data_IF_512117948058
#
_entry.id   IF_512117948058
#
_cell.length_a   1.000
_cell.length_b   1.000
_cell.length_c   1.000
_cell.angle_alpha   90.00
_cell.angle_beta   90.00
_cell.angle_gamma   90.00
#
_symmetry.space_group_name_H-M   'P 1'
#
loop_
_entity.id
_entity.type
_entity.pdbx_description
1 polymer ?
#
# COMPACT_ATOMS: atom_id res chain seq x y z
N UNK A 1 3.37 -9.24 -11.02
CA UNK A 1 2.41 -8.01 -11.41
C UNK A 1 1.19 -8.23 -12.57
N UNK A 2 0.86 -8.62 -13.16
CA UNK A 2 -0.07 -8.41 -14.00
C UNK A 2 -1.12 -9.34 -13.27
N UNK A 3 -1.00 -10.25 -12.23
CA UNK A 3 -2.14 -10.71 -11.07
C UNK A 3 -2.07 -9.65 -9.82
N UNK A 4 -1.16 -8.46 -9.36
CA UNK A 4 -1.38 -7.53 -8.80
C UNK A 4 -2.49 -6.51 -9.11
N UNK A 5 -2.26 -6.42 -10.48
CA UNK A 5 -3.11 -5.75 -11.24
C UNK A 5 -4.82 -6.08 -11.20
N UNK A 6 -4.99 -7.38 -11.66
CA UNK A 6 -5.71 -8.38 -11.64
C UNK A 6 -6.69 -8.09 -9.89
N UNK A 7 -6.16 -8.14 -8.74
CA UNK A 7 -6.00 -8.20 -7.94
C UNK A 7 -7.05 -6.99 -7.34
N UNK A 8 -6.32 -5.54 -7.60
CA UNK A 8 -6.75 -4.48 -7.41
C UNK A 8 -7.76 -3.97 -8.37
N UNK A 9 -7.88 -5.06 -9.64
CA UNK A 9 -8.90 -4.50 -10.49
C UNK A 9 -10.36 -4.92 -9.74
N UNK A 10 -9.96 -6.05 -9.18
CA UNK A 10 -11.49 -7.00 -8.45
C UNK A 10 -11.68 -6.14 -7.11
N UNK A 11 -10.58 -5.67 -6.29
CA UNK A 11 -11.26 -5.05 -5.30
C UNK A 11 -11.78 -3.51 -5.76
N UNK A 12 -11.31 -3.00 -6.29
CA UNK A 12 -11.92 -1.53 -7.06
C UNK A 12 -13.07 -2.09 -7.28
N UNK A 13 -13.76 -3.29 -8.45
CA UNK A 13 -14.80 -3.57 -8.82
C UNK A 13 -15.84 -3.81 -7.49
N UNK A 14 -15.51 -4.27 -6.48
CA UNK A 14 -16.00 -4.55 -5.05
C UNK A 14 -16.48 -3.17 -4.69
N UNK A 15 -15.70 -2.09 -4.26
CA UNK A 15 -15.50 -1.07 -3.75
C UNK A 15 -16.74 -0.16 -4.41
N UNK A 16 -16.70 -0.18 -5.91
CA UNK A 16 -17.69 0.37 -7.09
C UNK A 16 -19.64 0.01 -6.70
N UNK A 17 -19.36 -1.53 -6.37
CA UNK A 17 -20.55 -2.20 -6.10
C UNK A 17 -21.21 -1.57 -5.01
N UNK A 18 -20.36 -1.46 -4.15
CA UNK A 18 -20.89 -1.20 -3.15
C UNK A 18 -21.34 0.27 -2.82
N UNK A 19 -20.22 1.17 -3.40
CA UNK A 19 -20.60 2.40 -3.30
C UNK A 19 -22.29 2.72 -4.43
N UNK A 20 -22.28 1.59 -5.36
CA UNK A 20 -23.28 2.22 -6.38
C UNK A 20 -24.76 1.67 -5.07
N UNK A 21 -24.64 0.70 -4.60
CA UNK A 21 -25.25 0.22 -3.98
C UNK A 21 -26.32 1.05 -2.86
N UNK A 22 -24.64 1.38 -2.35
CA UNK A 22 -24.96 2.32 -1.41
C UNK A 22 -25.63 4.46 -1.88
N UNK A 23 -26.02 4.20 -3.10
CA UNK A 23 -26.12 5.55 -3.86
C UNK A 23 -24.89 6.49 -3.78
N UNK A 24 -23.81 5.88 -2.97
CA UNK A 24 -22.31 7.37 -3.06
C UNK A 24 -21.94 6.97 -4.20
N UNK A 25 -21.87 7.87 -4.90
CA UNK A 25 -22.38 8.31 -6.40
C UNK A 25 -20.73 8.94 -6.71
N UNK A 26 -20.23 9.37 -5.47
CA UNK A 26 -18.97 10.20 -5.07
C UNK A 26 -17.79 8.90 -5.15
N UNK A 27 -18.03 8.12 -4.74
CA UNK A 27 -16.79 7.14 -3.88
C UNK A 27 -17.19 5.88 -4.98
N UNK A 28 -18.32 5.52 -5.99
CA UNK A 28 -18.02 5.23 -6.89
C UNK A 28 -17.01 5.57 -8.10
N UNK A 29 -16.96 6.80 -8.54
CA UNK A 29 -16.23 7.49 -9.02
C UNK A 29 -14.63 7.54 -8.89
N UNK A 30 -14.18 7.89 -7.35
CA UNK A 30 -13.38 7.58 -6.88
C UNK A 30 -12.34 6.26 -6.70
N UNK A 31 -13.28 4.89 -6.54
CA UNK A 31 -12.93 3.69 -6.72
C UNK A 31 -12.82 3.30 -8.01
N UNK A 32 -13.33 3.98 -9.00
CA UNK A 32 -13.41 3.71 -10.42
C UNK A 32 -12.41 4.36 -11.67
N UNK A 33 -12.49 5.85 -11.58
CA UNK A 33 -11.82 6.46 -12.44
C UNK A 33 -10.42 6.42 -12.12
N UNK A 34 -10.09 7.18 -10.77
CA UNK A 34 -9.21 7.68 -9.93
C UNK A 34 -8.41 6.59 -9.28
N UNK A 35 -8.85 5.84 -8.73
CA UNK A 35 -7.89 4.58 -8.21
C UNK A 35 -6.81 3.82 -8.92
N UNK A 36 -8.42 3.41 -9.77
CA UNK A 36 -8.19 2.43 -10.64
C UNK A 36 -7.23 2.85 -12.15
N UNK A 37 -7.12 4.13 -12.42
CA UNK A 37 -5.76 4.70 -13.46
C UNK A 37 -4.66 4.74 -12.68
N UNK A 38 -4.85 5.41 -10.72
CA UNK A 38 -3.63 5.32 -10.67
C UNK A 38 -2.60 3.74 -10.57
N UNK A 39 -3.31 2.77 -10.22
CA UNK A 39 -3.02 1.55 -10.85
C UNK A 39 -3.05 1.01 -11.39
N UNK A 40 -3.24 1.86 -12.69
CA UNK A 40 -2.65 1.13 -14.26
C UNK A 40 -1.44 2.10 -14.46
N UNK A 41 -1.69 3.48 -13.87
CA UNK A 41 -0.28 3.92 -14.07
C UNK A 41 0.69 3.23 -13.29
N UNK A 42 0.81 3.07 -12.30
CA UNK A 42 1.56 2.36 -10.97
C UNK A 42 2.22 1.11 -12.01
N UNK A 43 1.01 -0.08 -12.58
CA UNK A 43 1.45 -1.53 -13.08
C UNK A 43 2.50 -1.22 -14.68
N UNK A 44 1.69 0.30 -15.19
CA UNK A 44 3.09 0.75 -16.35
C UNK A 44 4.28 0.79 -15.88
N UNK A 45 4.89 1.44 -15.02
CA UNK A 45 5.88 2.20 -14.16
C UNK A 45 6.80 0.91 -13.83
N UNK A 46 6.31 -0.32 -13.24
CA UNK A 46 6.54 -1.50 -13.09
C UNK A 46 6.76 -2.48 -13.77
N UNK A 47 5.78 -3.10 -14.78
CA UNK A 47 5.98 -3.63 -15.82
C UNK A 47 7.13 -3.70 -16.69
N UNK A 48 7.80 -4.25 -16.76
CA UNK A 48 9.01 -4.04 -17.97
C UNK A 48 8.14 -4.58 -19.55
N UNK A 49 7.52 -5.50 -19.12
CA UNK A 49 6.97 -5.79 -20.31
C UNK A 49 5.47 -6.09 -20.25
N UNK A 50 4.33 -5.13 -20.21
CA UNK A 50 2.58 -5.69 -19.79
C UNK A 50 2.51 -6.83 -21.07
N UNK A 51 2.02 -7.61 -20.53
CA UNK A 51 1.39 -8.97 -21.11
C UNK A 51 0.09 -8.86 -21.40
N UNK A 52 -0.35 -8.39 -20.31
CA UNK A 52 -2.10 -8.13 -20.42
C UNK A 52 -2.91 -7.31 -20.39
N UNK A 53 -2.11 -6.02 -21.48
CA UNK A 53 -2.90 -5.12 -21.94
C UNK A 53 -4.66 -5.07 -22.26
N UNK A 54 -4.66 -6.52 -22.74
CA UNK A 54 -6.34 -6.74 -22.91
C UNK A 54 -7.18 -7.35 -21.85
N UNK A 55 -6.34 -7.57 -20.93
CA UNK A 55 -7.37 -8.62 -19.89
C UNK A 55 -7.64 -7.92 -19.08
N UNK A 56 -6.93 -6.46 -18.99
CA UNK A 56 -7.63 -5.55 -17.60
C UNK A 56 -8.95 -4.70 -18.67
N UNK A 57 -8.73 -4.67 -19.77
CA UNK A 57 -9.83 -4.01 -20.72
C UNK A 57 -10.97 -4.39 -20.38
N UNK A 58 -11.60 -6.02 -20.70
CA UNK A 58 -12.59 -6.20 -20.74
C UNK A 58 -13.23 -6.01 -19.20
N UNK A 59 -12.79 -6.15 -17.88
CA UNK A 59 -13.87 -5.77 -17.15
C UNK A 59 -13.93 -4.22 -16.86
N UNK A 60 -13.45 -3.13 -17.64
CA UNK A 60 -13.97 -1.71 -17.45
C UNK A 60 -15.15 -1.60 -18.21
N UNK A 61 -15.32 -2.25 -18.95
CA UNK A 61 -16.80 -2.04 -20.05
C UNK A 61 -17.76 -1.64 -18.98
N UNK A 62 -18.61 -3.03 -18.55
CA UNK A 62 -19.80 -2.95 -18.29
C UNK A 62 -19.95 -2.01 -16.98
N UNK A 63 -18.96 -1.79 -15.96
CA UNK A 63 -18.74 -0.72 -14.98
C UNK A 63 -19.23 0.69 -15.33
N UNK A 64 -18.96 1.30 -16.10
CA UNK A 64 -18.31 2.06 -17.45
C UNK A 64 -20.09 3.08 -18.08
N UNK A 65 -20.67 2.20 -18.21
CA UNK A 65 -22.13 2.44 -18.31
C UNK A 65 -22.78 3.44 -18.23
N UNK A 66 -22.62 3.52 -16.56
CA UNK A 66 -23.31 4.32 -15.77
C UNK A 66 -23.30 5.83 -15.88
N UNK A 67 -21.80 5.77 -16.37
CA UNK A 67 -21.27 7.66 -16.51
C UNK A 67 -21.11 8.25 -17.67
N UNK A 68 -20.57 7.31 -18.14
CA UNK A 68 -20.25 7.41 -19.83
C UNK A 68 -20.54 6.60 -20.84
N UNK A 69 -21.63 6.11 -20.59
CA UNK A 69 -22.38 5.28 -21.53
C UNK A 69 -21.43 5.17 -23.02
N UNK A 70 -21.96 6.39 -24.05
CA UNK A 70 -21.24 6.61 -25.04
C UNK A 70 -20.02 6.20 -25.69
N UNK A 71 -18.53 6.85 -24.54
CA UNK A 71 -17.88 6.41 -24.35
C UNK A 71 -17.71 4.93 -24.45
N UNK A 72 -18.14 4.18 -23.31
CA UNK A 72 -18.08 3.11 -22.67
C UNK A 72 -18.26 2.01 -23.54
N UNK A 73 -19.48 2.37 -24.57
CA UNK A 73 -19.76 1.50 -26.17
C UNK A 73 -18.61 1.70 -26.81
N UNK A 74 -18.60 3.03 -27.35
CA UNK A 74 -17.34 2.83 -28.25
C UNK A 74 -15.66 2.09 -27.94
N UNK A 75 -15.51 2.37 -26.81
CA UNK A 75 -14.43 1.53 -26.15
C UNK A 75 -14.57 0.07 -25.94
N UNK A 76 -15.84 -0.83 -25.69
CA UNK A 76 -15.84 -2.04 -25.94
C UNK A 76 -16.07 -2.48 -27.37
N UNK A 77 -17.07 -2.09 -28.37
CA UNK A 77 -16.97 -2.06 -29.53
C UNK A 77 -15.37 -1.79 -30.23
N UNK A 78 -14.21 -1.29 -29.85
CA UNK A 78 -13.44 -0.74 -30.13
C UNK A 78 -12.25 -2.57 -29.52
N UNK A 79 -12.65 -3.05 -28.45
CA UNK A 79 -11.97 -4.07 -27.61
C UNK A 79 -12.43 -5.19 -28.05
N UNK A 80 -13.24 -5.33 -29.58
CA UNK A 80 -13.93 -6.54 -29.74
C UNK A 80 -15.40 -7.22 -29.29
N UNK A 81 -15.96 -6.19 -28.56
CA UNK A 81 -16.86 -6.73 -27.66
C UNK A 81 -18.12 -7.14 -28.48
N UNK A 82 -19.00 -7.69 -28.30
CA UNK A 82 -20.40 -8.51 -29.29
C UNK A 82 -21.85 -7.75 -28.52
N UNK A 83 -22.37 -7.21 -28.97
CA UNK A 83 -23.24 -6.48 -28.90
C UNK A 83 -23.55 -5.51 -27.93
N UNK A 84 -24.51 -4.82 -27.61
CA UNK A 84 -24.25 -3.48 -27.06
C UNK A 84 -23.57 -3.19 -25.11
N UNK A 85 -23.16 -2.86 -24.88
CA UNK A 85 -22.81 -3.00 -22.96
C UNK A 85 -23.37 -2.77 -22.13
N UNK A 86 -24.44 -2.00 -22.46
CA UNK A 86 -25.96 -2.25 -21.07
C UNK A 86 -26.55 -3.66 -21.05
N UNK A 87 -26.70 -4.66 -22.13
CA UNK A 87 -27.05 -5.95 -22.35
C UNK A 87 -25.94 -6.83 -21.57
N UNK A 88 -24.57 -6.62 -21.19
CA UNK A 88 -23.88 -7.18 -20.76
C UNK A 88 -23.60 -7.40 -19.05
N UNK A 89 -23.85 -8.66 -18.03
CA UNK A 89 -23.39 -8.68 -17.17
C UNK A 89 -21.78 -8.53 -16.21
N UNK A 90 -21.97 -7.98 -15.29
CA UNK A 90 -20.86 -7.17 -15.26
C UNK A 90 -20.04 -8.62 -14.46
N UNK A 91 -19.05 -9.42 -14.54
CA UNK A 91 -18.48 -10.49 -13.92
C UNK A 91 -18.05 -10.42 -12.42
N UNK A 92 -19.10 -11.22 -12.14
CA UNK A 92 -18.65 -11.56 -10.67
C UNK A 92 -17.15 -12.04 -10.36
N UNK A 93 -15.92 -11.48 -10.08
CA UNK A 93 -15.14 -12.24 -10.01
C UNK A 93 -15.02 -12.00 -8.31
N UNK A 94 -14.65 -13.45 -7.98
CA UNK A 94 -14.16 -13.48 -6.55
C UNK A 94 -13.02 -13.12 -5.76
N UNK A 95 -12.75 -12.00 -4.76
CA UNK A 95 -11.62 -11.55 -4.45
C UNK A 95 -10.58 -12.74 -4.14
N UNK A 96 -9.62 -13.28 -4.77
CA UNK A 96 -8.92 -14.06 -4.35
C UNK A 96 -7.93 -13.42 -3.59
N UNK A 97 -7.54 -14.50 -2.63
CA UNK A 97 -6.51 -13.85 -1.49
C UNK A 97 -4.76 -12.96 -2.29
N UNK A 98 -5.38 -12.44 -2.77
CA UNK A 98 -3.45 -11.53 -3.05
C UNK A 98 -3.43 -10.57 -1.92
N UNK A 99 -3.79 -10.46 -1.18
CA UNK A 99 -3.65 -9.43 0.68
C UNK A 99 -1.83 -9.22 0.52
N UNK A 100 -1.31 -10.18 0.79
CA UNK A 100 0.48 -9.90 1.20
C UNK A 100 1.20 -9.37 -0.19
N UNK A 101 0.42 -9.51 -1.09
CA UNK A 101 1.35 -8.77 -2.29
C UNK A 101 1.18 -7.42 -2.64
N UNK A 102 -0.28 -7.54 -2.60
CA UNK A 102 -1.02 -5.86 -2.58
C UNK A 102 -0.55 -4.98 -1.24
N UNK A 103 0.03 -5.65 -0.21
CA UNK A 103 0.23 -4.88 0.54
C UNK A 103 2.12 -4.87 0.53
N UNK A 104 2.95 -5.43 0.12
CA UNK A 104 3.79 -5.28 -0.38
C UNK A 104 4.17 -4.69 -1.71
N UNK A 105 3.35 -4.11 -2.35
CA UNK A 105 3.05 -3.18 -3.16
C UNK A 105 2.92 -2.12 -2.93
N UNK A 106 2.15 -1.63 -2.13
CA UNK A 106 1.48 -0.48 -1.49
C UNK A 106 2.55 0.29 -0.31
N UNK A 107 3.29 -1.24 0.22
CA UNK A 107 4.51 -0.24 1.02
C UNK A 107 6.03 -0.05 0.08
N UNK A 108 6.00 -0.50 -0.52
CA UNK A 108 6.77 -0.10 -1.89
C UNK A 108 6.43 1.23 -2.41
N UNK A 109 5.02 1.63 -2.35
CA UNK A 109 4.75 2.69 -2.98
C UNK A 109 4.97 4.12 -2.03
N UNK A 110 4.52 3.84 -0.70
CA UNK A 110 4.90 4.49 0.56
C UNK A 110 6.71 4.77 0.61
N UNK A 111 7.41 3.80 0.49
CA UNK A 111 8.77 3.86 0.56
C UNK A 111 9.74 5.04 -0.36
N UNK A 112 8.95 4.64 -2.15
CA UNK A 112 9.51 5.51 -2.76
C UNK A 112 8.94 7.16 -2.87
N UNK A 113 7.90 6.93 -2.19
CA UNK A 113 7.45 8.88 -1.86
C UNK A 113 7.91 9.29 -0.62
N UNK A 114 8.07 8.81 -0.01
CA UNK A 114 8.79 9.28 1.11
C UNK A 114 10.60 9.18 1.24
N UNK A 115 11.01 8.84 0.15
CA UNK A 115 12.20 8.43 -0.65
C UNK A 115 12.46 10.21 -1.49
N UNK A 116 11.34 10.28 -2.39
CA UNK A 116 10.98 11.26 -3.13
C UNK A 116 11.10 12.50 -2.44
N UNK A 117 10.30 12.63 -1.19
CA UNK A 117 9.99 13.86 -0.64
C UNK A 117 11.73 14.25 0.15
N UNK A 118 12.15 12.99 0.92
CA UNK A 118 13.79 13.47 1.80
C UNK A 118 14.57 14.21 0.35
N UNK A 119 14.58 13.71 -1.09
CA UNK A 119 15.21 14.27 -2.13
C UNK A 119 14.80 15.41 -2.44
N UNK A 120 13.71 15.41 -2.44
CA UNK A 120 13.16 16.84 -3.24
C UNK A 120 13.65 17.62 -1.83
N UNK A 121 13.78 17.65 -0.46
CA UNK A 121 14.46 18.26 0.47
C UNK A 121 15.96 18.47 0.23
N UNK A 122 16.47 17.58 -0.37
CA UNK A 122 17.85 17.27 -0.33
C UNK A 122 18.32 18.13 -1.45
N UNK A 123 17.94 18.62 -2.85
CA UNK A 123 17.96 18.82 -3.89
C UNK A 123 18.22 20.41 -3.58
N UNK A 124 17.76 21.11 -2.25
CA UNK A 124 17.93 22.34 -2.20
C UNK A 124 19.48 22.57 -1.83
N UNK A 125 20.47 21.47 -1.25
CA UNK A 125 21.68 21.86 -1.20
C UNK A 125 22.22 21.00 -2.47
N UNK A 126 23.40 22.13 -2.60
CA UNK A 126 24.60 21.49 -3.97
C UNK A 126 25.16 20.39 -3.24
N UNK A 127 24.94 19.09 -3.42
CA UNK A 127 26.01 18.20 -3.19
C UNK A 127 25.93 16.88 -4.46
N UNK A 128 26.59 16.91 -4.58
CA UNK A 128 27.68 15.35 -5.70
C UNK A 128 27.17 14.24 -5.36
N UNK A 129 27.27 13.26 -5.86
CA UNK A 129 26.79 12.07 -6.18
C UNK A 129 27.41 11.03 -4.81
N UNK A 130 25.82 11.28 -3.99
CA UNK A 130 25.97 10.80 -2.36
C UNK A 130 25.17 9.14 -2.47
N UNK A 131 25.78 7.99 -2.34
CA UNK A 131 25.19 6.90 -1.97
C UNK A 131 24.24 7.21 -0.84
N UNK A 132 23.01 6.68 -1.60
CA UNK A 132 21.50 6.49 -0.63
C UNK A 132 21.51 5.27 0.02
N UNK A 133 21.34 5.17 1.41
CA UNK A 133 20.94 4.00 2.12
C UNK A 133 19.99 3.95 3.01
N UNK A 134 19.20 2.91 2.96
CA UNK A 134 17.92 2.36 3.42
C UNK A 134 18.13 1.86 4.46
N UNK A 135 17.94 2.20 5.15
CA UNK A 135 17.55 1.12 6.60
C UNK A 135 16.54 0.44 7.18
N UNK A 136 16.25 0.14 7.61
CA UNK A 136 15.13 -0.73 7.88
C UNK A 136 15.06 -0.74 9.47
N UNK A 137 13.64 -0.51 10.22
CA UNK A 137 13.19 -0.76 11.54
C UNK A 137 13.88 -1.66 12.74
N UNK A 138 14.50 -1.48 13.58
CA UNK A 138 15.05 -2.27 14.58
C UNK A 138 13.47 -3.36 15.05
N UNK A 139 14.21 -4.74 15.31
CA UNK A 139 12.94 -5.48 15.83
C UNK A 139 12.22 -5.22 16.77
N UNK A 140 12.59 -4.60 17.79
CA UNK A 140 11.78 -4.42 18.60
C UNK A 140 10.71 -3.39 18.39
N UNK A 141 10.99 -2.93 17.38
CA UNK A 141 9.93 -1.78 16.98
C UNK A 141 8.57 -2.56 16.01
N UNK A 142 8.64 -3.67 16.03
CA UNK A 142 8.25 -4.30 15.32
C UNK A 142 7.32 -5.24 16.19
N UNK A 143 8.08 -5.95 17.02
CA UNK A 143 7.34 -6.47 17.80
C UNK A 143 6.55 -5.46 18.79
N UNK A 144 6.59 -4.74 19.07
CA UNK A 144 5.38 -3.22 19.84
C UNK A 144 4.51 -3.16 19.04
N UNK A 145 4.92 -3.18 17.62
CA UNK A 145 4.05 -2.69 16.60
C UNK A 145 2.76 -3.91 16.43
N UNK A 146 3.35 -4.79 16.54
CA UNK A 146 2.65 -6.25 17.17
C UNK A 146 1.59 -6.86 17.81
N UNK A 147 2.43 -6.43 19.07
CA UNK A 147 1.71 -6.23 20.54
C UNK A 147 0.65 -5.08 20.02
N UNK A 148 0.88 -4.30 19.67
CA UNK A 148 -0.53 -2.96 19.96
C UNK A 148 -1.13 -3.33 18.68
N UNK A 149 -1.22 -4.31 17.53
CA UNK A 149 -2.06 -4.82 16.93
C UNK A 149 -3.30 -6.02 17.69
N UNK A 150 -2.20 -6.72 18.51
CA UNK A 150 -2.50 -8.05 19.00
C UNK A 150 -3.94 -7.36 19.83
N UNK A 151 -3.31 -6.41 21.21
CA UNK A 151 -4.03 -5.88 21.78
C UNK A 151 -5.29 -4.72 21.29
N UNK A 152 -5.13 -4.22 20.15
CA UNK A 152 -6.00 -3.79 19.83
C UNK A 152 -7.69 -4.63 19.43
N UNK A 153 -7.27 -5.38 18.78
CA UNK A 153 -8.07 -6.45 18.49
C UNK A 153 -8.84 -7.32 19.37
N UNK A 154 -7.81 -7.64 21.06
CA UNK A 154 -8.83 -7.67 21.94
C UNK A 154 -9.88 -6.65 22.74
N UNK A 155 -10.01 -5.37 22.31
CA UNK A 155 -9.94 -4.42 22.76
C UNK A 155 -9.73 -3.84 24.17
N UNK A 156 -7.80 -4.01 24.21
CA UNK A 156 -7.04 -3.33 25.40
C UNK A 156 -7.55 -2.11 25.44
N UNK A 157 -7.72 -1.30 26.65
CA UNK A 157 -7.71 0.06 27.08
C UNK A 157 -6.16 0.50 27.06
N UNK A 158 -6.13 0.98 26.16
CA UNK A 158 -4.01 1.66 26.07
C UNK A 158 -3.89 2.65 27.04
N UNK A 159 -5.16 3.62 27.48
CA UNK A 159 -4.72 4.40 28.90
C UNK A 159 -4.44 3.87 30.37
N UNK A 160 -5.41 3.05 30.29
CA UNK A 160 -5.58 2.31 31.72
C UNK A 160 -4.48 0.89 31.60
N UNK A 161 -4.45 0.62 30.83
CA UNK A 161 -3.12 -0.65 31.16
C UNK A 161 -1.97 -0.48 30.38
N UNK A 162 -1.68 0.45 29.24
CA UNK A 162 -0.67 0.52 28.15
C UNK A 162 0.75 1.06 28.90
N UNK A 163 1.05 1.45 30.09
CA UNK A 163 2.05 1.21 30.64
C UNK A 163 2.59 0.23 31.05
N UNK A 164 1.73 -0.22 32.37
CA UNK A 164 1.89 -1.74 33.12
C UNK A 164 2.57 -2.87 31.80
N UNK A 165 1.95 -2.86 30.65
CA UNK A 165 2.32 -3.93 29.80
C UNK A 165 3.48 -3.64 29.24
N UNK A 166 4.23 -2.13 28.67
CA UNK A 166 5.69 -1.85 28.27
C UNK A 166 6.45 -1.93 29.12
N UNK A 167 6.18 -2.11 30.52
CA UNK A 167 7.27 -2.73 31.41
C UNK A 167 7.34 -3.92 31.86
N UNK A 168 6.44 -4.81 31.56
CA UNK A 168 6.10 -6.22 31.62
C UNK A 168 7.17 -6.75 29.94
N UNK A 169 7.26 -5.55 29.32
CA UNK A 169 8.15 -6.46 28.11
C UNK A 169 9.94 -6.51 28.30
N UNK A 170 10.05 -7.56 27.88
CA UNK A 170 11.79 -7.76 28.31
C UNK A 170 12.72 -6.61 27.23
N UNK A 171 12.42 -5.57 25.73
CA UNK A 171 12.96 -4.68 25.66
C UNK A 171 13.02 -3.70 26.63
N UNK A 172 12.22 -3.81 27.63
CA UNK A 172 12.09 -2.72 28.39
C UNK A 172 13.24 -2.83 29.36
N UNK A 173 13.67 -3.71 29.55
CA UNK A 173 15.12 -4.11 30.73
C UNK A 173 16.20 -3.22 30.26
N UNK A 174 16.64 -1.92 29.08
CA UNK A 174 17.56 -1.65 28.70
C UNK A 174 17.52 -0.32 28.74
N UNK A 175 17.65 0.01 29.83
CA UNK A 175 17.98 1.33 30.01
C UNK A 175 18.09 2.71 29.13
N UNK A 176 19.10 2.60 28.04
CA UNK A 176 19.32 3.86 27.24
C UNK A 176 17.72 3.59 26.35
N UNK A 177 17.07 3.00 26.24
CA UNK A 177 15.89 2.59 24.97
C UNK A 177 14.35 2.80 25.61
N UNK A 178 14.69 3.18 26.85
CA UNK A 178 13.52 3.04 27.81
C UNK A 178 12.14 4.50 27.24
N UNK A 179 13.24 5.95 26.88
CA UNK A 179 12.89 7.05 26.66
C UNK A 179 12.11 6.47 24.63
N UNK A 180 12.52 6.02 23.65
CA UNK A 180 12.23 5.60 22.80
C UNK A 180 11.24 4.62 22.86
N UNK A 181 11.11 3.67 23.27
CA UNK A 181 9.93 2.39 23.42
C UNK A 181 8.67 3.31 24.15
N UNK A 182 8.96 4.39 25.07
CA UNK A 182 7.72 4.95 25.46
C UNK A 182 7.38 5.79 24.04
N UNK A 183 7.90 6.40 23.64
CA UNK A 183 7.38 7.23 22.61
C UNK A 183 6.97 6.73 21.51
N UNK A 184 7.29 5.25 21.36
CA UNK A 184 6.94 4.80 20.44
C UNK A 184 5.88 4.52 20.62
N UNK A 185 5.82 3.24 21.38
CA UNK A 185 4.41 3.27 22.01
C UNK A 185 3.18 3.94 22.21
N UNK A 186 3.68 5.34 22.60
CA UNK A 186 2.54 6.34 22.85
C UNK A 186 2.30 6.86 21.46
N UNK A 187 3.10 6.88 20.39
CA UNK A 187 2.89 7.08 18.82
C UNK A 187 1.59 5.89 18.45
N UNK A 188 1.60 4.93 18.86
CA UNK A 188 1.43 3.76 18.05
C UNK A 188 -0.09 3.46 19.08
N UNK A 189 -0.33 3.70 20.14
CA UNK A 189 -2.03 3.36 20.80
C UNK A 189 -2.42 4.49 20.96
N UNK A 190 -1.87 5.57 22.11
CA UNK A 190 -2.71 6.77 22.09
C UNK A 190 -2.41 8.27 21.60
N UNK A 191 -1.63 7.94 20.41
CA UNK A 191 -1.31 9.12 19.59
C UNK A 191 -1.04 10.39 20.21
N UNK A 192 -1.10 11.53 19.98
CA UNK A 192 -0.86 13.27 20.37
C UNK A 192 -2.27 13.37 20.83
N UNK A 193 -2.26 14.59 21.69
CA UNK A 193 -3.38 15.55 22.07
C UNK A 193 -4.17 16.21 20.37
N UNK A 194 -3.81 15.72 19.35
CA UNK A 194 -4.12 16.41 18.07
C UNK A 194 -4.65 15.06 16.96
N UNK A 195 -4.21 13.97 17.37
CA UNK A 195 -4.12 12.34 16.76
C UNK A 195 -4.67 11.12 17.11
N UNK A 196 -5.00 10.27 16.56
CA UNK A 196 -5.46 9.17 17.43
C UNK A 196 -4.10 8.57 17.05
N UNK A 197 -3.64 7.54 17.94
CA UNK A 197 -2.57 6.61 17.58
C UNK A 197 -2.68 5.49 16.17
N UNK A 198 -1.81 4.99 16.04
CA UNK A 198 -1.98 4.69 14.24
C UNK A 198 -2.08 3.76 14.15
N UNK A 199 -2.14 2.76 15.67
CA UNK A 199 -3.15 1.48 15.27
C UNK A 199 -4.63 1.72 15.18
N UNK A 200 -5.23 2.87 15.20
CA UNK A 200 -6.42 3.33 14.73
C UNK A 200 -6.93 3.29 13.70
N UNK A 201 -5.74 4.20 12.87
CA UNK A 201 -5.33 4.81 11.87
C UNK A 201 -4.59 3.99 10.37
N UNK A 202 -4.16 2.86 10.84
CA UNK A 202 -3.87 2.13 10.04
C UNK A 202 -4.11 1.64 8.90
N UNK A 203 -4.22 1.28 7.66
CA UNK A 203 -4.37 0.74 6.48
C UNK A 203 -4.41 -0.81 6.58
N UNK A 204 -5.26 -1.66 5.87
CA UNK A 204 -4.91 -3.03 5.55
C UNK A 204 -3.72 -3.42 5.09
N UNK A 205 -2.84 -2.74 4.38
CA UNK A 205 -1.48 -2.69 4.14
C UNK A 205 -0.73 -2.81 5.70
N UNK A 206 -0.79 -1.41 5.91
CA UNK A 206 0.10 -1.48 7.15
C UNK A 206 -0.37 -2.29 8.62
N UNK A 207 -1.82 -2.80 8.19
CA UNK A 207 -1.45 -4.01 9.50
C UNK A 207 -1.20 -5.33 8.88
N UNK A 208 -1.26 -5.82 7.55
CA UNK A 208 -0.28 -7.18 7.50
C UNK A 208 1.08 -6.71 7.62
N UNK A 209 1.77 -5.55 7.06
CA UNK A 209 3.29 -5.47 6.90
C UNK A 209 3.39 -5.26 9.30
N UNK A 210 2.81 -5.26 9.69
CA UNK A 210 2.62 -5.39 11.06
C UNK A 210 2.87 -6.31 11.70
N UNK A 211 1.92 -7.11 11.18
CA UNK A 211 1.02 -8.57 11.91
C UNK A 211 2.76 -9.49 11.49
N UNK A 212 3.51 -8.89 10.50
CA UNK A 212 4.77 -9.27 10.59
C UNK A 212 4.63 -10.91 9.13
N UNK A 213 3.41 -10.60 8.70
CA UNK A 213 3.34 -11.72 7.21
C UNK A 213 4.47 -11.14 6.07
N UNK A 214 4.89 -9.75 6.15
CA UNK A 214 5.49 -9.34 5.53
C UNK A 214 7.27 -9.08 5.72
N UNK A 215 8.37 -9.80 5.10
CA UNK A 215 9.39 -9.06 5.09
C UNK A 215 9.84 -8.00 4.48
N UNK A 216 9.89 -6.81 5.20
CA UNK A 216 10.23 -5.39 4.38
C UNK A 216 11.53 -5.50 4.03
N UNK A 217 13.00 -6.08 4.20
CA UNK A 217 14.14 -6.29 4.10
C UNK A 217 13.97 -7.29 2.93
N UNK A 218 13.77 -8.35 2.60
CA UNK A 218 13.39 -8.89 1.94
C UNK A 218 12.80 -7.93 0.44
N UNK A 219 11.54 -7.21 0.65
CA UNK A 219 10.69 -6.89 -0.20
C UNK A 219 11.75 -5.77 -0.60
N UNK A 220 12.48 -5.08 -0.30
CA UNK A 220 13.84 -4.15 -0.38
C UNK A 220 14.42 -4.67 -1.79
N UNK A 221 15.32 -5.81 -0.85
CA UNK A 221 16.12 -6.63 -1.41
C UNK A 221 15.65 -7.00 -3.26
N UNK A 222 14.57 -7.32 -3.51
CA UNK A 222 14.05 -7.90 -4.25
C UNK A 222 13.99 -6.65 -5.07
N UNK A 223 13.78 -5.81 -4.63
CA UNK A 223 13.39 -4.16 -5.41
C UNK A 223 14.12 -3.45 -5.83
N UNK A 224 15.03 -3.69 -5.63
CA UNK A 224 16.84 -2.58 -5.57
C UNK A 224 17.01 -2.49 -7.15
N UNK A 225 16.66 -3.30 -7.90
CA UNK A 225 16.96 -2.58 -9.48
C UNK A 225 16.07 -2.00 -9.93
N UNK A 226 14.76 -1.65 -8.88
CA UNK A 226 13.19 -0.72 -9.92
C UNK A 226 13.56 0.63 -9.02
N UNK A 227 13.98 0.70 -7.54
CA UNK A 227 13.85 1.85 -6.92
C UNK A 227 14.80 2.40 -7.77
N UNK A 228 16.48 2.40 -7.89
CA UNK A 228 17.08 3.59 -9.06
C UNK A 228 16.77 4.03 -10.06
N UNK A 229 15.99 2.92 -10.95
CA UNK A 229 15.55 2.95 -12.07
C UNK A 229 14.09 4.16 -12.31
N UNK A 230 13.75 3.89 -11.04
CA UNK A 230 12.30 4.96 -10.83
C UNK A 230 12.63 5.89 -10.76
N UNK A 231 13.76 6.21 -9.51
CA UNK A 231 14.91 7.61 -9.28
C UNK A 231 15.76 8.03 -10.62
N UNK A 232 16.10 7.12 -11.29
CA UNK A 232 16.81 8.12 -12.51
C UNK A 232 18.50 8.25 -12.09
N UNK A 233 18.99 7.34 -11.51
CA UNK A 233 19.90 7.78 -10.62
C UNK A 233 21.00 6.32 -10.75
N UNK A 234 22.06 6.52 -11.29
CA UNK A 234 22.84 5.58 -11.92
C UNK A 234 23.89 5.21 -10.67
N UNK A 235 24.03 5.64 -9.12
CA UNK A 235 24.55 5.03 -8.16
C UNK A 235 23.57 4.73 -6.78
N UNK A 236 23.19 3.39 -6.93
CA UNK A 236 22.62 2.74 -5.66
C UNK A 236 23.86 1.54 -5.18
N UNK A 237 23.81 1.20 -3.92
CA UNK A 237 24.05 0.20 -3.54
C UNK A 237 22.90 0.08 -1.96
N UNK A 238 23.17 -1.41 -1.98
CA UNK A 238 22.22 -1.65 -0.88
C UNK A 238 23.52 -2.34 0.49
N UNK A 239 22.66 -1.79 1.54
CA UNK A 239 23.58 -2.49 2.30
C UNK A 239 23.59 -3.56 2.88
N UNK A 240 24.42 -4.47 2.74
CA UNK A 240 23.98 -6.04 2.88
C UNK A 240 25.01 -7.37 2.18
N UNK A 241 26.14 -7.01 1.11
CA UNK A 241 26.93 -7.82 0.79
C UNK A 241 28.48 -7.40 1.26
N UNK A 242 28.72 -8.15 2.65
CA UNK A 242 30.21 -8.24 2.69
C UNK A 242 30.49 -9.54 1.77
N UNK A 243 31.67 -9.23 1.03
CA UNK A 243 32.18 -10.19 0.82
C UNK A 243 33.18 -10.24 1.40
#
# INVERSE_FOLDING_TARGET
MDEWLMARLRANQGAWRQAMSSVSLREGVMARHFEMLADWNWYRRRAVRPSHGHGVSHPLGPDACSRHPHIAEEFWQRMGGKRCLPATSCPTGRVLAGRPRTGREAHLRVSLTALATCASSLSATPRGDQPVVIQTAAAWKSELARDALRLHSENFDFKAGGQAHVQSLEVFENEALRGEIFQTWMALTTGSKKKRGRVHSWSDSERILGSGELDETSIIAVNSDFIPRHWGSHHWRLPGRRG
#
